data_IF_439488707805
#
_entry.id   IF_439488707805
#
_cell.length_a   1.000
_cell.length_b   1.000
_cell.length_c   1.000
_cell.angle_alpha   90.00
_cell.angle_beta   90.00
_cell.angle_gamma   90.00
#
_symmetry.space_group_name_H-M   'P 1'
#
loop_
_entity.id
_entity.type
_entity.pdbx_description
1 polymer ?
#
# COMPACT_ATOMS: atom_id res chain seq x y z
N UNK A 1 -11.09 20.39 -16.76
CA UNK A 1 -12.30 18.98 -16.70
C UNK A 1 -12.90 19.20 -15.21
N UNK A 2 -14.22 18.51 -15.47
CA UNK A 2 -14.62 18.57 -13.87
C UNK A 2 -14.73 17.27 -13.27
N UNK A 3 -13.58 16.35 -13.56
CA UNK A 3 -13.30 15.20 -12.92
C UNK A 3 -14.50 14.10 -12.97
N UNK A 4 -15.02 14.15 -13.72
CA UNK A 4 -16.29 13.55 -14.16
C UNK A 4 -15.09 11.86 -14.58
N UNK A 5 -16.29 10.53 -14.22
CA UNK A 5 -14.99 9.26 -14.42
C UNK A 5 -16.27 8.66 -15.23
N UNK A 6 -16.17 7.63 -16.37
CA UNK A 6 -16.69 6.76 -17.12
C UNK A 6 -16.00 5.68 -16.87
N UNK A 7 -17.06 3.97 -16.60
CA UNK A 7 -16.15 3.11 -16.51
C UNK A 7 -17.00 2.55 -17.62
N UNK A 8 -16.18 1.60 -18.59
CA UNK A 8 -16.47 0.72 -19.40
C UNK A 8 -15.75 -0.67 -19.84
N UNK A 9 -16.30 -1.69 -20.26
CA UNK A 9 -15.85 -3.27 -19.76
C UNK A 9 -16.72 -4.29 -19.14
N UNK A 10 -15.67 -4.91 -18.82
CA UNK A 10 -16.33 -6.10 -18.12
C UNK A 10 -16.72 -6.02 -16.12
N UNK A 11 -18.12 -6.16 -16.21
CA UNK A 11 -18.52 -5.88 -15.18
C UNK A 11 -18.13 -6.12 -13.58
N UNK A 12 -17.65 -7.47 -13.60
CA UNK A 12 -16.64 -7.97 -12.45
C UNK A 12 -15.51 -7.40 -12.80
N UNK A 13 -14.86 -6.96 -13.37
CA UNK A 13 -13.33 -5.97 -13.78
C UNK A 13 -13.46 -4.46 -13.62
N UNK A 14 -14.91 -3.74 -12.69
CA UNK A 14 -14.71 -2.59 -12.67
C UNK A 14 -15.60 -1.75 -14.24
N UNK A 15 -15.90 -2.84 -14.85
CA UNK A 15 -16.53 -1.92 -16.23
C UNK A 15 -17.63 -1.61 -16.06
N UNK A 16 -18.42 -1.87 -14.71
CA UNK A 16 -19.94 -1.10 -14.31
C UNK A 16 -19.50 -0.20 -13.11
N UNK A 17 -19.80 0.67 -13.06
CA UNK A 17 -19.62 2.30 -12.04
C UNK A 17 -20.95 2.06 -11.98
N UNK A 18 -22.16 2.05 -12.18
CA UNK A 18 -23.61 2.03 -12.16
C UNK A 18 -24.33 2.64 -10.73
N UNK A 19 -23.63 1.67 -9.55
CA UNK A 19 -23.91 1.90 -8.44
C UNK A 19 -23.50 3.17 -7.78
N UNK A 20 -22.26 4.23 -8.71
CA UNK A 20 -21.41 4.60 -7.91
C UNK A 20 -21.45 6.02 -8.77
N UNK A 21 -22.62 5.85 -9.90
CA UNK A 21 -22.22 6.98 -10.81
C UNK A 21 -22.21 8.36 -10.23
N UNK A 22 -23.24 8.61 -9.77
CA UNK A 22 -23.60 10.27 -8.65
C UNK A 22 -21.97 10.38 -7.81
N UNK A 23 -21.54 9.54 -7.85
CA UNK A 23 -20.43 9.98 -6.54
C UNK A 23 -19.03 10.37 -7.84
N UNK A 24 -18.96 10.09 -8.79
CA UNK A 24 -18.43 9.73 -10.29
C UNK A 24 -18.35 10.74 -11.00
N UNK A 25 -19.88 11.71 -11.09
CA UNK A 25 -20.07 12.72 -11.73
C UNK A 25 -19.07 13.71 -11.73
N UNK A 26 -18.62 14.08 -10.82
CA UNK A 26 -17.16 15.16 -10.62
C UNK A 26 -16.25 15.07 -9.62
N UNK A 27 -15.08 15.89 -9.34
CA UNK A 27 -14.44 16.42 -8.31
C UNK A 27 -13.68 14.69 -8.34
N UNK A 28 -13.53 13.71 -9.04
CA UNK A 28 -11.93 13.07 -9.32
C UNK A 28 -11.21 13.23 -9.14
N UNK A 29 -9.66 13.39 -8.97
CA UNK A 29 -8.46 13.88 -8.94
C UNK A 29 -7.68 12.66 -9.47
N UNK A 30 -7.78 11.39 -9.08
CA UNK A 30 -6.79 10.50 -9.36
C UNK A 30 -7.82 9.17 -9.22
N UNK A 31 -7.46 8.33 -10.12
CA UNK A 31 -8.18 6.85 -10.61
C UNK A 31 -6.69 5.80 -9.59
N UNK A 32 -6.71 4.60 -9.23
CA UNK A 32 -6.03 3.65 -8.66
C UNK A 32 -6.42 2.38 -9.10
N UNK A 33 -5.95 1.00 -9.36
CA UNK A 33 -7.09 0.01 -9.48
C UNK A 33 -6.06 -1.02 -8.97
N UNK A 34 -6.54 -2.05 -8.54
CA UNK A 34 -6.17 -3.79 -8.31
C UNK A 34 -6.35 -4.30 -9.83
N UNK A 35 -5.87 -5.55 -9.75
CA UNK A 35 -6.32 -6.37 -10.81
C UNK A 35 -8.24 -6.30 -11.32
N UNK A 36 -9.25 -6.11 -10.38
CA UNK A 36 -10.26 -6.38 -10.63
C UNK A 36 -11.07 -4.95 -9.81
N UNK A 37 -10.64 -3.96 -9.29
CA UNK A 37 -11.42 -2.86 -8.81
C UNK A 37 -10.72 -1.69 -8.83
N UNK A 38 -11.41 -0.65 -8.65
CA UNK A 38 -10.96 0.48 -9.05
C UNK A 38 -11.20 1.66 -7.67
N UNK A 39 -10.46 2.71 -7.04
CA UNK A 39 -10.59 3.51 -6.18
C UNK A 39 -10.26 4.45 -6.83
N UNK A 40 -11.34 5.66 -6.87
CA UNK A 40 -11.28 7.46 -6.92
C UNK A 40 -10.89 8.17 -5.88
N UNK A 41 -10.07 8.45 -5.59
CA UNK A 41 -9.76 9.65 -5.19
C UNK A 41 -10.24 11.15 -5.32
N UNK A 42 -10.80 11.25 -4.44
CA UNK A 42 -11.60 13.14 -4.72
C UNK A 42 -10.98 14.06 -4.51
N UNK A 43 -11.06 15.29 -5.13
CA UNK A 43 -10.42 16.56 -4.88
C UNK A 43 -10.64 16.70 -3.45
N UNK A 44 -11.81 16.17 -1.93
CA UNK A 44 -12.18 17.06 -0.94
C UNK A 44 -11.74 15.68 0.33
N UNK A 45 -10.45 14.77 -0.48
CA UNK A 45 -9.97 14.03 0.18
C UNK A 45 -11.07 12.26 0.25
N UNK A 46 -12.06 12.28 -0.19
CA UNK A 46 -13.51 11.27 -0.07
C UNK A 46 -12.47 9.89 -1.12
N UNK A 47 -13.20 8.89 -0.84
CA UNK A 47 -12.86 7.73 -2.19
C UNK A 47 -14.15 7.11 -2.09
N UNK A 48 -14.03 7.02 -3.58
CA UNK A 48 -14.97 5.57 -4.20
C UNK A 48 -14.46 4.64 -4.55
N UNK A 49 -15.10 3.35 -4.48
CA UNK A 49 -14.76 2.39 -4.92
C UNK A 49 -15.94 1.87 -5.60
N UNK A 50 -15.38 1.06 -6.52
CA UNK A 50 -16.58 -0.08 -7.79
C UNK A 50 -15.16 -1.30 -8.21
N UNK A 51 -16.57 -1.93 -9.07
CA UNK A 51 -15.47 -3.22 -9.16
C UNK A 51 -15.99 -4.71 -8.47
N UNK A 52 -14.68 -5.49 -8.17
CA UNK A 52 -14.94 -6.92 -7.68
C UNK A 52 -14.69 -6.58 -6.30
N UNK A 53 -15.65 -6.71 -5.25
CA UNK A 53 -15.80 -6.72 -3.82
C UNK A 53 -14.90 -7.36 -3.01
N UNK A 54 -14.02 -8.54 -3.42
CA UNK A 54 -13.00 -9.36 -2.89
C UNK A 54 -11.62 -8.35 -2.90
N UNK A 55 -11.55 -7.86 -4.21
CA UNK A 55 -10.32 -7.27 -4.42
C UNK A 55 -10.92 -5.28 -4.05
N UNK A 56 -11.35 -4.98 -3.43
CA UNK A 56 -11.29 -3.79 -3.04
C UNK A 56 -12.44 -2.46 -3.72
N UNK A 57 -13.25 -3.23 -4.37
CA UNK A 57 -14.73 -2.99 -5.11
C UNK A 57 -15.72 -2.82 -4.55
N UNK A 58 -15.54 -3.43 -3.03
CA UNK A 58 -16.21 -3.00 -1.80
C UNK A 58 -15.42 -2.54 -0.41
N UNK A 59 -15.42 -1.16 -0.60
CA UNK A 59 -15.02 -0.35 1.05
C UNK A 59 -15.98 -0.21 2.11
N UNK A 60 -17.28 -0.68 2.40
CA UNK A 60 -18.15 -0.24 3.25
C UNK A 60 -17.87 -0.52 4.69
N UNK A 61 -17.08 -1.88 4.59
CA UNK A 61 -16.11 -2.03 6.19
C UNK A 61 -15.22 -1.04 6.60
N UNK A 62 -14.93 0.24 5.98
CA UNK A 62 -13.68 1.15 5.97
C UNK A 62 -14.38 2.24 5.44
N UNK A 63 -15.70 2.65 5.21
CA UNK A 63 -16.32 4.13 4.34
C UNK A 63 -16.14 5.07 5.63
N UNK A 64 -16.44 5.13 6.49
CA UNK A 64 -16.05 6.05 7.71
C UNK A 64 -14.63 6.91 7.52
N UNK A 65 -13.87 5.71 7.56
CA UNK A 65 -12.27 6.58 7.20
C UNK A 65 -11.79 6.79 6.08
N UNK A 66 -13.00 6.72 4.92
CA UNK A 66 -12.66 7.02 3.59
C UNK A 66 -13.58 8.40 3.34
N UNK A 67 -14.03 8.82 4.35
CA UNK A 67 -14.82 9.79 3.92
C UNK A 67 -14.36 11.14 3.73
N UNK A 68 -13.06 11.44 4.02
CA UNK A 68 -12.40 12.08 3.45
C UNK A 68 -10.76 12.48 4.72
N UNK A 69 -10.12 13.07 4.02
CA UNK A 69 -8.62 13.06 4.17
C UNK A 69 -7.35 12.27 3.58
N UNK A 70 -7.94 11.63 2.69
CA UNK A 70 -7.25 10.66 2.17
C UNK A 70 -6.76 11.38 1.42
N UNK A 71 -4.70 11.25 1.29
CA UNK A 71 -4.21 11.79 0.46
C UNK A 71 -3.22 11.25 -0.70
N UNK A 72 -3.53 10.05 -0.51
CA UNK A 72 -2.68 9.08 -1.51
C UNK A 72 -3.51 7.42 -1.16
N UNK A 73 -3.23 6.88 -2.41
CA UNK A 73 -3.57 5.36 -2.36
C UNK A 73 -2.47 4.75 -3.11
N UNK A 74 -2.48 3.68 -2.69
CA UNK A 74 -1.55 2.71 -2.92
C UNK A 74 -2.20 1.21 -3.05
N UNK A 75 -1.69 0.40 -4.05
CA UNK A 75 -2.38 -1.24 -4.31
C UNK A 75 -1.28 -1.97 -4.89
N UNK A 76 -1.87 -3.30 -4.20
CA UNK A 76 -1.47 -4.47 -5.10
C UNK A 76 -2.46 -4.71 -5.75
N UNK A 77 -2.35 -6.23 -6.40
CA UNK A 77 -3.10 -6.45 -7.71
C UNK A 77 -4.66 -6.98 -6.52
N UNK A 78 -4.78 -7.06 -5.12
CA UNK A 78 -5.63 -7.85 -4.79
C UNK A 78 -6.38 -6.49 -3.78
N UNK A 79 -5.69 -6.08 -3.01
CA UNK A 79 -5.87 -4.74 -2.15
C UNK A 79 -5.28 -3.20 -2.35
N UNK A 80 -5.98 -2.32 -1.81
CA UNK A 80 -5.59 -1.07 -1.38
C UNK A 80 -5.46 -0.49 -0.20
N UNK A 81 -4.05 0.61 0.14
CA UNK A 81 -4.05 1.49 1.45
C UNK A 81 -3.94 2.72 0.95
N UNK A 82 -4.78 3.41 1.69
CA UNK A 82 -4.91 4.95 1.42
C UNK A 82 -4.46 5.10 2.80
N UNK A 83 -3.20 6.15 2.30
CA UNK A 83 -2.67 6.89 3.43
C UNK A 83 -3.46 8.33 3.30
N UNK A 84 -4.01 8.91 4.59
CA UNK A 84 -4.42 10.33 5.07
C UNK A 84 -3.26 11.53 5.52
N UNK A 85 -4.10 12.79 5.22
CA UNK A 85 -2.79 13.63 5.57
C UNK A 85 -2.43 14.06 6.50
N UNK A 86 -3.09 12.98 8.13
CA UNK A 86 -2.49 12.83 9.48
C UNK A 86 -1.49 12.29 9.42
N UNK A 87 -1.40 10.97 8.13
CA UNK A 87 -0.23 10.12 8.26
C UNK A 87 -0.97 8.48 8.58
N UNK A 88 -2.44 8.63 9.06
CA UNK A 88 -3.05 7.10 9.10
C UNK A 88 -2.75 6.46 8.47
N UNK A 89 -3.02 5.26 8.28
CA UNK A 89 -3.19 4.58 6.78
C UNK A 89 -4.68 3.75 7.49
N UNK A 90 -5.74 3.28 6.08
CA UNK A 90 -6.63 2.34 5.89
C UNK A 90 -6.30 1.61 4.81
N UNK A 91 -6.37 0.44 5.28
CA UNK A 91 -6.35 -1.00 4.21
C UNK A 91 -8.10 -1.56 3.84
N UNK A 92 -8.03 -1.90 2.66
CA UNK A 92 -9.16 -2.80 2.08
C UNK A 92 -9.11 -3.29 0.46
N UNK A 93 -10.11 -4.56 0.71
CA UNK A 93 -9.78 -5.48 -0.67
C UNK A 93 -9.41 -6.81 0.30
N UNK A 94 -8.49 -7.50 -0.19
CA UNK A 94 -8.34 -9.05 0.14
C UNK A 94 -7.65 -9.15 1.35
N UNK A 95 -7.98 -9.67 2.32
CA UNK A 95 -7.88 -9.53 3.51
C UNK A 95 -6.30 -10.47 3.55
N UNK A 96 -5.55 -11.66 3.10
CA UNK A 96 -4.31 -12.03 3.27
C UNK A 96 -3.38 -11.28 2.19
N UNK A 97 -4.29 -10.53 1.49
CA UNK A 97 -2.98 -9.92 0.25
C UNK A 97 -2.94 -8.52 0.81
N UNK A 98 -2.97 -8.24 2.09
CA UNK A 98 -3.10 -6.58 2.40
C UNK A 98 -4.10 -5.77 2.66
N UNK A 99 -5.09 -6.19 2.32
CA UNK A 99 -6.49 -5.57 2.92
C UNK A 99 -7.12 -5.42 4.33
N UNK A 100 -6.19 -6.48 4.69
CA UNK A 100 -6.37 -6.20 6.30
C UNK A 100 -5.42 -5.76 6.96
N UNK A 101 -4.99 -4.93 8.15
CA UNK A 101 -3.79 -4.45 8.32
C UNK A 101 -4.09 -4.11 10.14
N UNK A 102 -5.24 -5.02 10.18
CA UNK A 102 -5.44 -4.98 12.09
C UNK A 102 -4.62 -4.98 12.92
N UNK A 103 -3.58 -6.32 12.86
CA UNK A 103 -2.49 -6.73 13.31
C UNK A 103 -1.39 -5.81 13.68
N UNK A 104 -1.66 -4.82 12.87
CA UNK A 104 -0.25 -4.01 12.87
C UNK A 104 -1.12 -2.25 13.08
N UNK A 105 -2.76 -2.04 13.17
CA UNK A 105 -3.35 -1.10 13.20
C UNK A 105 -2.76 0.02 14.11
N UNK A 106 -2.58 -0.18 15.54
CA UNK A 106 -1.68 0.44 16.25
C UNK A 106 -0.59 1.68 15.21
N UNK A 107 0.09 0.90 14.62
CA UNK A 107 0.71 1.69 14.04
C UNK A 107 1.27 2.20 13.53
N UNK A 108 -0.38 2.12 12.70
CA UNK A 108 -0.43 3.10 11.26
C UNK A 108 -1.81 4.29 11.54
N UNK A 109 -1.71 4.71 13.12
CA UNK A 109 -2.51 5.32 13.60
C UNK A 109 -2.19 6.64 12.93
N UNK A 110 -0.58 6.98 12.71
CA UNK A 110 0.01 8.57 12.69
C UNK A 110 1.56 7.51 11.71
N UNK A 111 2.05 8.84 11.45
CA UNK A 111 3.60 9.30 10.98
C UNK A 111 3.76 8.86 10.08
N UNK A 112 3.19 7.64 9.13
CA UNK A 112 2.82 6.99 7.98
C UNK A 112 3.34 8.33 6.72
N UNK A 113 4.52 8.28 6.38
CA UNK A 113 5.35 9.19 5.09
C UNK A 113 4.76 8.56 3.54
N UNK A 114 4.77 7.20 3.45
CA UNK A 114 5.31 6.80 2.04
C UNK A 114 4.77 5.20 2.40
N UNK A 115 4.10 4.89 1.30
CA UNK A 115 3.77 2.90 1.36
C UNK A 115 4.40 2.85 -0.33
N UNK A 116 4.67 1.10 0.49
CA UNK A 116 5.31 0.59 -0.64
C UNK A 116 4.45 -0.41 -1.12
N UNK A 117 4.53 -1.45 -2.19
CA UNK A 117 3.73 -2.71 -2.22
C UNK A 117 4.79 -3.95 -3.09
N UNK A 118 4.78 -4.97 -2.51
CA UNK A 118 4.76 -6.12 -3.39
C UNK A 118 3.51 -6.66 -3.66
N UNK A 119 3.52 -8.21 -4.47
CA UNK A 119 2.22 -8.31 -5.21
C UNK A 119 1.34 -8.40 -4.05
N UNK A 120 1.71 -9.12 -2.99
CA UNK A 120 0.53 -9.49 -2.12
C UNK A 120 0.75 -8.65 -0.39
N UNK A 121 1.92 -7.40 -0.65
CA UNK A 121 1.85 -6.97 1.20
C UNK A 121 2.27 -5.61 0.76
N UNK A 122 2.17 -4.84 1.92
CA UNK A 122 2.35 -3.61 2.16
C UNK A 122 3.57 -3.41 2.77
N UNK A 123 4.34 -2.37 2.49
CA UNK A 123 5.35 -1.53 3.23
C UNK A 123 4.99 -0.34 3.95
N UNK A 124 5.04 0.17 5.48
CA UNK A 124 4.61 1.86 5.15
C UNK A 124 5.80 2.30 5.93
N UNK A 125 6.90 2.80 5.28
CA UNK A 125 7.99 4.40 6.20
C UNK A 125 7.40 4.81 6.53
N UNK A 126 7.49 5.35 7.94
CA UNK A 126 7.34 6.11 8.61
C UNK A 126 8.05 7.78 9.10
N UNK A 127 8.00 8.43 9.41
CA UNK A 127 8.51 9.61 9.20
C UNK A 127 9.83 9.74 10.47
N UNK A 128 9.64 8.56 11.29
CA UNK A 128 10.88 8.32 12.08
C UNK A 128 11.54 7.56 11.92
N UNK A 129 11.67 6.90 10.45
CA UNK A 129 12.36 5.99 9.72
C UNK A 129 12.14 4.82 10.38
N UNK A 130 11.21 4.27 11.00
CA UNK A 130 10.67 2.98 10.91
C UNK A 130 9.99 2.24 10.39
N UNK A 131 9.64 1.58 9.70
CA UNK A 131 8.89 0.50 9.01
C UNK A 131 7.97 -0.50 9.63
N UNK A 132 6.98 -0.14 8.89
CA UNK A 132 5.48 -1.53 9.19
C UNK A 132 4.87 -1.91 7.99
N UNK A 133 4.79 -3.36 8.55
CA UNK A 133 4.51 -4.33 7.25
C UNK A 133 3.20 -5.37 7.62
N UNK A 134 2.40 -5.38 6.59
CA UNK A 134 1.33 -5.99 6.61
C UNK A 134 0.97 -7.63 5.04
N UNK A 135 0.02 -7.67 4.89
CA UNK A 135 0.11 -8.57 4.24
C UNK A 135 0.60 -10.34 3.87
N UNK A 136 0.93 -10.96 2.75
CA UNK A 136 1.43 -12.41 2.76
C UNK A 136 2.53 -11.64 3.35
N UNK A 137 2.83 -13.01 4.55
CA UNK A 137 4.56 -12.81 5.02
C UNK A 137 5.05 -13.32 4.01
N UNK A 138 5.15 -14.25 3.07
CA UNK A 138 5.83 -14.97 2.43
C UNK A 138 6.34 -13.95 1.22
N UNK A 139 5.59 -12.86 0.90
CA UNK A 139 6.26 -12.02 0.37
C UNK A 139 6.36 -10.49 0.59
N UNK A 140 6.77 -10.75 2.62
CA UNK A 140 6.90 -9.00 2.68
C UNK A 140 6.15 -8.39 3.54
N UNK A 141 4.38 -9.48 3.68
CA UNK A 141 3.79 -8.86 4.47
C UNK A 141 4.51 -9.19 6.21
N UNK A 142 5.34 -10.04 6.50
CA UNK A 142 6.34 -10.42 7.67
C UNK A 142 7.53 -10.27 7.56
N UNK A 143 8.18 -9.06 8.58
CA UNK A 143 8.96 -8.32 8.44
C UNK A 143 9.65 -8.66 10.29
N UNK A 144 9.66 -9.96 10.89
CA UNK A 144 9.75 -10.08 11.91
C UNK A 144 11.23 -10.66 12.09
N UNK A 145 12.02 -11.02 11.20
CA UNK A 145 13.28 -11.91 11.57
C UNK A 145 14.43 -10.48 10.99
N UNK A 146 13.60 -9.30 10.44
CA UNK A 146 14.68 -8.04 10.42
C UNK A 146 13.78 -6.99 10.88
N UNK A 147 13.13 -7.05 12.17
CA UNK A 147 12.63 -6.26 12.88
C UNK A 147 13.59 -5.26 13.45
N UNK A 148 14.37 -5.37 14.64
CA UNK A 148 15.43 -4.72 14.55
C UNK A 148 16.04 -3.97 14.43
N UNK A 149 16.27 -4.29 12.98
CA UNK A 149 16.53 -2.91 11.88
C UNK A 149 16.05 -2.34 11.23
N UNK A 150 14.42 -2.59 11.37
CA UNK A 150 13.32 -1.75 10.85
C UNK A 150 13.10 -0.87 12.13
N UNK A 151 13.21 -0.55 13.09
CA UNK A 151 13.10 0.19 14.12
C UNK A 151 13.28 1.90 13.93
N UNK A 152 14.31 1.98 13.17
CA UNK A 152 14.16 3.34 12.74
C UNK A 152 15.68 3.28 11.84
N UNK A 153 15.58 4.86 10.81
CA UNK A 153 16.86 5.37 10.11
C UNK A 153 16.41 4.40 8.19
N UNK A 154 15.58 4.34 8.29
CA UNK A 154 15.09 4.05 7.03
C UNK A 154 14.84 5.04 6.63
N UNK A 155 15.26 5.54 5.11
CA UNK A 155 15.04 7.00 4.09
C UNK A 155 14.31 6.45 2.95
N UNK A 156 14.73 5.01 2.83
CA UNK A 156 13.85 4.50 1.32
C UNK A 156 13.64 3.16 1.15
N UNK A 157 12.72 2.65 0.81
CA UNK A 157 12.19 1.52 0.50
C UNK A 157 12.09 1.42 -1.19
N UNK A 158 12.59 -0.05 -1.68
CA UNK A 158 12.49 -0.34 -2.79
C UNK A 158 12.01 -2.08 -2.98
N UNK A 159 11.26 -2.49 -3.91
CA UNK A 159 10.26 -3.68 -3.80
C UNK A 159 10.35 -4.74 -5.53
N UNK A 160 10.52 -5.63 -5.18
CA UNK A 160 10.05 -6.69 -6.19
C UNK A 160 8.64 -6.91 -6.36
N UNK A 161 8.19 -8.38 -6.99
CA UNK A 161 7.39 -8.56 -6.99
C UNK A 161 6.72 -9.17 -5.26
N UNK A 162 7.83 -9.89 -4.76
CA UNK A 162 7.84 -10.61 -3.67
C UNK A 162 8.80 -10.23 -2.72
N UNK A 163 9.57 -9.55 -2.76
CA UNK A 163 10.79 -9.02 -1.62
C UNK A 163 10.39 -7.36 -1.37
N UNK A 164 11.12 -6.81 -0.05
CA UNK A 164 11.16 -5.22 -0.26
C UNK A 164 13.05 -5.24 0.16
N UNK A 165 13.21 -4.50 0.31
CA UNK A 165 14.59 -3.80 0.44
C UNK A 165 14.95 -2.22 0.70
N UNK A 166 15.22 -2.01 2.24
CA UNK A 166 15.27 -0.94 2.63
C UNK A 166 16.65 -0.46 3.39
N UNK A 167 16.80 0.90 1.99
CA UNK A 167 18.06 1.26 2.28
C UNK A 167 17.68 2.42 3.42
N UNK A 168 19.05 2.72 4.49
CA UNK A 168 19.15 3.52 5.67
C UNK A 168 19.92 4.76 5.41
N UNK A 169 19.73 5.29 6.63
CA UNK A 169 20.67 6.40 6.29
C UNK A 169 22.50 6.54 6.74
N UNK A 170 22.86 5.65 7.05
CA UNK A 170 23.73 5.01 7.33
C UNK A 170 24.20 4.37 5.87
N UNK A 171 24.01 4.06 4.93
CA UNK A 171 24.03 3.37 3.79
C UNK A 171 23.93 1.78 3.75
N UNK A 172 23.35 1.18 4.95
CA UNK A 172 23.22 -0.09 5.10
C UNK A 172 21.80 -0.38 4.38
N UNK A 173 21.41 -2.01 3.95
CA UNK A 173 20.33 -1.95 3.25
C UNK A 173 19.79 -3.46 3.72
N UNK A 174 18.37 -3.54 4.32
CA UNK A 174 17.96 -4.70 5.18
C UNK A 174 17.10 -5.10 4.00
N UNK A 175 16.72 -6.54 3.86
CA UNK A 175 16.01 -6.83 3.13
C UNK A 175 15.62 -8.43 3.60
N UNK A 176 13.77 -8.27 3.01
CA UNK A 176 12.81 -9.39 3.98
C UNK A 176 11.83 -9.51 2.46
N UNK A 177 10.87 -10.64 2.60
CA UNK A 177 9.99 -11.37 1.75
C UNK A 177 10.74 -11.87 1.57
N UNK A 178 10.42 -12.70 0.47
CA UNK A 178 10.63 -14.27 -0.26
C UNK A 178 12.13 -14.00 -0.83
N UNK A 179 13.15 -14.91 -0.45
CA UNK A 179 14.43 -15.69 -1.20
C UNK A 179 14.85 -15.41 -2.17
N UNK A 180 13.78 -16.08 -3.12
CA UNK A 180 14.17 -16.11 -4.47
C UNK A 180 14.19 -14.68 -4.91
N UNK A 181 12.95 -13.70 -4.88
CA UNK A 181 13.02 -12.31 -5.28
C UNK A 181 13.64 -11.68 -4.53
N UNK A 182 15.09 -11.69 -3.69
CA UNK A 182 15.67 -10.86 -3.28
C UNK A 182 15.80 -10.45 -2.07
N UNK A 183 14.62 -11.11 -1.24
CA UNK A 183 14.12 -10.91 0.23
C UNK A 183 15.62 -11.54 1.23
N UNK A 184 16.41 -12.55 0.66
CA UNK A 184 17.16 -13.22 1.47
C UNK A 184 18.53 -12.69 0.90
N UNK A 185 19.45 -11.98 1.52
CA UNK A 185 21.00 -10.99 1.21
C UNK A 185 21.67 -11.23 1.51
N UNK A 186 21.80 -12.47 2.63
CA UNK A 186 22.85 -12.95 3.78
C UNK A 186 24.53 -13.23 2.57
N UNK A 187 23.99 -13.92 1.53
CA UNK A 187 25.24 -14.28 0.16
C UNK A 187 26.24 -12.60 0.31
N UNK A 188 25.22 -11.73 0.56
CA UNK A 188 26.17 -10.02 -0.40
C UNK A 188 25.98 -9.63 1.51
N UNK A 189 26.04 -9.63 1.97
CA UNK A 189 25.60 -9.07 3.71
C UNK A 189 26.75 -7.81 3.55
N UNK A 190 27.94 -8.18 3.73
CA UNK A 190 29.26 -7.23 3.82
C UNK A 190 29.05 -6.30 2.89
N UNK A 191 28.41 -5.90 1.60
CA UNK A 191 28.44 -5.48 0.71
C UNK A 191 27.36 -4.37 0.72
N UNK A 192 26.28 -4.85 1.89
CA UNK A 192 25.40 -4.07 2.19
C UNK A 192 25.32 -3.19 3.75
N UNK A 193 26.73 -3.47 4.07
CA UNK A 193 26.82 -3.45 5.60
C UNK A 193 27.05 -1.92 5.57
N UNK A 194 27.13 -0.92 4.29
CA UNK A 194 26.97 0.52 4.41
C UNK A 194 27.22 0.98 3.01
N UNK A 195 27.07 2.51 2.56
CA UNK A 195 27.89 3.23 1.19
C UNK A 195 27.16 2.50 0.29
N UNK A 196 26.05 2.16 0.67
CA UNK A 196 24.92 2.10 -1.09
C UNK A 196 24.32 3.62 -0.79
N UNK A 197 23.82 3.97 -2.26
CA UNK A 197 23.67 5.33 -2.24
C UNK A 197 22.25 5.32 -2.81
N UNK A 198 22.20 4.21 -3.25
CA UNK A 198 20.60 4.08 -4.15
C UNK A 198 20.57 2.41 -4.66
N UNK A 199 19.30 2.02 -4.57
CA UNK A 199 19.36 0.94 -5.61
C UNK A 199 18.26 1.12 -6.65
#
# INVERSE_FOLDING_TARGET
>A
SDGSVVAWGHASYGGDSSAVDASLSSGVSQIYSTGAAFAALKSDGSVVTWGDGSQGGNSSAVAASLSSGVSQIYSTPYAFAARKSDGSVVAWGHASYGGNSSAVAASLTSGVSQIYATHTAFAALKSDGSVVTWGDGSQGGNSSAVAASLTSGVSQIYSTDSAFAALKSDGSVVTWGDGGYGGNSSAVAASLASGVVGL
#
